data_IF_191668253839
#
_entry.id   IF_191668253839
#
_cell.length_a   1.000
_cell.length_b   1.000
_cell.length_c   1.000
_cell.angle_alpha   90.00
_cell.angle_beta   90.00
_cell.angle_gamma   90.00
#
_symmetry.space_group_name_H-M   'P 1'
#
loop_
_entity.id
_entity.type
_entity.pdbx_description
1 polymer ?
#
# COMPACT_ATOMS: atom_id res chain seq x y z
N UNK A 1 1.34 27.67 3.85
CA UNK A 1 0.49 26.53 3.10
C UNK A 1 0.43 26.83 1.90
N UNK A 2 -0.10 27.64 1.26
CA UNK A 2 -0.39 28.07 -0.10
C UNK A 2 0.55 27.65 -1.18
N UNK A 3 1.58 28.69 -0.12
CA UNK A 3 3.30 28.45 -1.35
C UNK A 3 3.39 27.20 -1.08
N UNK A 4 3.73 26.16 -0.32
CA UNK A 4 4.48 25.02 -0.08
C UNK A 4 3.16 23.92 -1.00
N UNK A 5 2.25 24.02 -1.48
CA UNK A 5 1.15 23.62 -2.03
C UNK A 5 1.54 23.72 -3.49
N UNK A 6 1.82 24.79 -3.88
CA UNK A 6 2.19 25.62 -5.57
C UNK A 6 3.53 24.80 -5.79
N UNK A 7 4.21 24.66 -4.51
CA UNK A 7 5.90 24.35 -4.79
C UNK A 7 6.04 22.96 -5.08
N UNK A 8 5.04 22.27 -4.31
CA UNK A 8 5.15 20.28 -4.18
C UNK A 8 4.16 20.38 -5.66
N UNK A 9 3.19 20.99 -6.41
CA UNK A 9 2.60 20.57 -7.36
C UNK A 9 3.98 21.17 -8.56
N UNK A 10 4.54 22.19 -8.72
CA UNK A 10 5.49 22.87 -9.53
C UNK A 10 6.77 21.47 -9.72
N UNK A 11 7.21 20.99 -8.70
CA UNK A 11 8.22 20.40 -8.39
C UNK A 11 7.63 18.36 -8.92
N UNK A 12 5.93 18.43 -8.60
CA UNK A 12 5.54 17.01 -8.74
C UNK A 12 5.94 17.32 -10.00
N UNK A 13 4.82 18.39 -10.77
CA UNK A 13 4.30 18.31 -12.59
C UNK A 13 5.53 18.14 -13.06
N UNK A 14 6.66 18.69 -12.94
CA UNK A 14 8.22 18.46 -13.37
C UNK A 14 8.87 17.45 -13.48
N UNK A 15 8.76 16.49 -12.30
CA UNK A 15 8.76 15.21 -12.46
C UNK A 15 8.43 14.42 -13.13
N UNK A 16 6.75 14.66 -13.04
CA UNK A 16 6.20 13.91 -13.98
C UNK A 16 6.39 13.83 -15.30
N UNK A 17 6.53 14.76 -15.94
CA UNK A 17 7.02 15.44 -17.24
C UNK A 17 8.07 14.99 -17.67
N UNK A 18 9.31 14.95 -16.88
CA UNK A 18 10.64 14.55 -17.08
C UNK A 18 10.83 13.04 -17.18
N UNK A 19 10.30 12.26 -16.87
CA UNK A 19 10.02 11.17 -16.24
C UNK A 19 8.99 10.31 -17.81
N UNK A 20 8.21 11.13 -18.34
CA UNK A 20 7.34 10.52 -19.27
C UNK A 20 7.43 9.90 -20.25
N UNK A 21 8.74 9.69 -21.19
CA UNK A 21 9.33 8.57 -21.70
C UNK A 21 8.75 7.31 -20.83
N UNK A 22 9.08 7.21 -19.64
CA UNK A 22 9.58 6.32 -18.62
C UNK A 22 7.53 5.21 -18.75
N UNK A 23 6.75 6.44 -18.16
CA UNK A 23 5.96 6.12 -18.48
C UNK A 23 4.64 5.99 -19.25
N UNK A 24 4.82 6.40 -20.79
CA UNK A 24 4.80 6.11 -21.86
C UNK A 24 4.74 4.26 -22.12
N UNK A 25 6.13 3.97 -21.94
CA UNK A 25 6.50 2.72 -21.95
C UNK A 25 5.84 1.64 -20.63
N UNK A 26 5.71 2.15 -20.09
CA UNK A 26 4.91 1.58 -19.10
C UNK A 26 3.70 1.27 -19.11
N UNK A 27 3.01 2.29 -19.53
CA UNK A 27 1.39 1.82 -20.66
C UNK A 27 1.50 0.91 -21.62
N UNK A 28 2.52 0.85 -22.20
CA UNK A 28 3.03 -0.31 -23.38
C UNK A 28 2.71 -1.31 -22.56
N UNK A 29 2.89 -1.84 -21.34
CA UNK A 29 2.70 -2.74 -20.82
C UNK A 29 1.57 -2.87 -19.89
N UNK A 30 1.02 -1.97 -19.78
CA UNK A 30 -0.12 -1.77 -18.47
C UNK A 30 -1.28 -1.31 -18.82
N UNK A 31 -2.31 -0.95 -18.12
CA UNK A 31 -3.61 -0.40 -18.44
C UNK A 31 -3.37 1.66 -18.53
N UNK A 32 -3.80 2.37 -19.53
CA UNK A 32 -3.60 3.40 -19.59
C UNK A 32 -3.91 4.18 -18.37
N UNK A 33 -4.88 3.39 -17.25
CA UNK A 33 -5.09 4.01 -15.70
C UNK A 33 -4.03 4.34 -14.98
N UNK A 34 -2.79 3.74 -15.29
CA UNK A 34 -1.77 3.73 -14.65
C UNK A 34 -0.79 5.01 -14.76
N UNK A 35 -0.91 6.04 -15.89
CA UNK A 35 -0.55 7.22 -15.53
C UNK A 35 -1.22 8.19 -14.91
N UNK A 36 -2.30 7.66 -14.60
CA UNK A 36 -3.45 8.88 -13.47
C UNK A 36 -3.19 8.13 -12.19
N UNK A 37 -2.84 6.97 -11.93
CA UNK A 37 -2.22 6.69 -10.52
C UNK A 37 -1.20 7.05 -9.92
N UNK A 38 -0.05 6.90 -11.51
CA UNK A 38 1.35 7.36 -11.11
C UNK A 38 1.49 8.70 -11.13
N UNK A 39 0.87 9.25 -11.46
CA UNK A 39 0.56 11.27 -11.42
C UNK A 39 0.52 11.11 -10.32
N UNK A 40 -1.09 10.71 -9.25
CA UNK A 40 -1.57 10.64 -8.14
C UNK A 40 -0.38 10.35 -7.08
N UNK A 41 0.54 9.18 -7.82
CA UNK A 41 1.40 8.43 -6.24
C UNK A 41 2.57 9.61 -6.46
N UNK A 42 3.24 10.16 -7.31
CA UNK A 42 3.95 11.01 -7.72
C UNK A 42 3.64 12.51 -7.20
N UNK A 43 2.17 12.78 -7.12
CA UNK A 43 2.13 14.54 -6.25
C UNK A 43 1.83 13.90 -4.73
N UNK A 44 1.52 12.91 -4.41
CA UNK A 44 1.04 12.76 -2.85
C UNK A 44 2.47 12.68 -2.34
N UNK A 45 3.45 11.96 -3.01
CA UNK A 45 4.70 11.58 -1.99
C UNK A 45 5.51 13.18 -1.99
N UNK A 46 5.56 13.76 -3.10
CA UNK A 46 6.67 14.88 -3.42
C UNK A 46 5.42 16.42 -2.58
N UNK A 47 4.53 16.47 -2.76
CA UNK A 47 3.61 17.17 -1.28
C UNK A 47 3.87 16.35 0.18
N UNK A 48 3.96 15.41 0.46
CA UNK A 48 4.75 14.72 1.77
C UNK A 48 5.81 15.02 2.25
N UNK A 49 6.76 14.65 1.19
CA UNK A 49 8.43 14.83 1.31
C UNK A 49 8.65 16.21 1.48
N UNK A 50 7.93 16.91 0.78
CA UNK A 50 8.14 18.60 0.63
C UNK A 50 8.02 19.24 1.89
N UNK A 51 6.37 19.29 2.85
CA UNK A 51 6.14 18.94 3.79
C UNK A 51 6.90 18.95 5.66
N UNK A 52 7.41 17.13 5.11
CA UNK A 52 8.49 16.86 5.80
C UNK A 52 9.80 17.97 6.23
N UNK A 53 10.29 18.09 4.64
CA UNK A 53 11.24 18.97 4.66
C UNK A 53 10.77 20.52 5.17
N UNK A 54 10.08 20.85 4.83
CA UNK A 54 9.66 22.32 5.28
C UNK A 54 9.07 22.58 6.78
N UNK A 55 9.04 21.16 7.47
CA UNK A 55 8.19 21.13 8.45
C UNK A 55 7.14 22.01 8.49
N UNK A 56 5.91 22.01 7.37
CA UNK A 56 4.71 22.14 7.25
C UNK A 56 3.77 21.31 7.62
N UNK A 57 2.76 21.04 8.23
CA UNK A 57 1.86 20.26 8.30
C UNK A 57 0.24 20.82 7.07
N UNK A 58 0.42 19.61 6.40
CA UNK A 58 -0.89 19.74 5.36
C UNK A 58 -1.82 19.29 5.92
N UNK A 59 -3.46 20.41 5.75
CA UNK A 59 -4.22 20.11 5.96
C UNK A 59 -5.21 19.10 5.09
N UNK A 60 -5.49 17.75 5.33
CA UNK A 60 -6.26 16.84 4.52
C UNK A 60 -7.69 16.98 5.33
N UNK A 61 -8.60 17.17 4.39
CA UNK A 61 -9.97 16.88 4.76
C UNK A 61 -10.30 14.96 4.94
N UNK A 62 -10.58 14.97 6.43
CA UNK A 62 -10.54 13.80 6.74
C UNK A 62 -12.19 12.60 5.86
N UNK A 63 -13.28 13.36 5.32
CA UNK A 63 -13.57 12.66 3.89
C UNK A 63 -12.76 12.42 3.43
N UNK A 64 -11.58 13.21 2.58
CA UNK A 64 -10.84 12.71 1.15
C UNK A 64 -10.20 11.69 1.93
N UNK A 65 -9.33 11.52 2.90
CA UNK A 65 -8.85 10.26 3.13
C UNK A 65 -9.33 9.05 3.07
N UNK A 66 -10.39 9.00 3.78
CA UNK A 66 -11.40 7.94 3.79
C UNK A 66 -11.63 7.54 1.81
N UNK A 67 -12.66 8.13 1.57
CA UNK A 67 -12.51 8.04 -0.23
C UNK A 67 -11.61 7.32 -0.39
N UNK A 68 -10.48 7.78 -0.35
CA UNK A 68 -9.17 7.38 -0.83
C UNK A 68 -8.65 6.18 -0.24
N UNK A 69 -8.92 6.07 0.78
CA UNK A 69 -8.71 4.32 1.69
C UNK A 69 -9.89 3.84 0.98
N UNK A 70 -11.03 3.88 0.73
CA UNK A 70 -12.23 3.39 0.53
C UNK A 70 -11.81 2.47 -1.35
N UNK A 71 -11.75 3.67 -1.99
CA UNK A 71 -11.04 3.50 -3.19
C UNK A 71 -9.82 2.09 -3.45
N UNK A 72 -9.05 2.66 -2.48
CA UNK A 72 -7.24 1.72 -2.71
C UNK A 72 -8.10 0.52 -2.38
N UNK A 73 -9.15 0.34 -0.87
CA UNK A 73 -9.49 -1.20 -1.11
C UNK A 73 -10.39 -1.85 -1.30
N UNK A 74 -11.19 -1.28 -2.63
CA UNK A 74 -12.02 -1.66 -3.75
C UNK A 74 -10.97 -1.78 -4.59
N UNK A 75 -9.63 -1.26 -4.85
CA UNK A 75 -9.01 -1.53 -6.00
C UNK A 75 -8.05 -3.18 -5.46
N UNK A 76 -7.62 -3.19 -4.48
CA UNK A 76 -7.14 -3.96 -3.45
C UNK A 76 -7.75 -5.35 -3.54
N UNK A 77 -9.17 -5.62 -3.04
CA UNK A 77 -10.54 -6.71 -3.35
C UNK A 77 -10.18 -6.79 -4.90
N UNK A 78 -10.28 -6.01 -5.60
CA UNK A 78 -10.16 -6.30 -7.26
C UNK A 78 -8.98 -7.22 -7.87
N UNK A 79 -8.07 -6.84 -7.48
CA UNK A 79 -6.78 -7.57 -7.51
C UNK A 79 -6.59 -8.63 -6.98
N UNK A 80 -7.56 -9.12 -5.63
CA UNK A 80 -7.19 -9.88 -5.10
C UNK A 80 -8.56 -11.19 -5.94
N UNK A 81 -9.73 -11.01 -6.09
CA UNK A 81 -10.36 -11.94 -6.46
C UNK A 81 -10.67 -11.82 -8.22
N UNK A 82 -10.07 -10.56 -8.49
CA UNK A 82 -10.14 -10.79 -10.57
C UNK A 82 -8.66 -11.11 -10.80
N UNK A 83 -7.86 -12.40 -10.14
CA UNK A 83 -6.99 -12.46 -10.53
C UNK A 83 -7.27 -13.67 -12.00
N UNK A 84 -6.66 -13.71 -12.98
CA UNK A 84 -6.60 -15.03 -13.90
C UNK A 84 -6.24 -16.34 -13.74
N UNK A 85 -7.13 -17.15 -13.41
CA UNK A 85 -7.24 -18.42 -13.06
C UNK A 85 -5.65 -19.22 -12.96
N UNK A 86 -4.81 -19.01 -11.75
CA UNK A 86 -3.48 -19.40 -12.07
C UNK A 86 -3.44 -21.29 -11.21
N UNK A 87 -4.90 -22.05 -11.75
CA UNK A 87 -4.39 -23.64 -11.65
C UNK A 87 -4.56 -24.44 -10.44
N UNK A 88 -6.23 -23.57 -9.10
CA UNK A 88 -6.93 -24.10 -8.36
C UNK A 88 -5.89 -23.82 -7.10
N UNK A 89 -6.77 -24.48 -5.84
CA UNK A 89 -6.20 -24.00 -5.08
C UNK A 89 -4.89 -24.83 -4.22
N UNK A 90 -4.26 -23.73 -3.77
CA UNK A 90 -2.98 -24.54 -3.34
C UNK A 90 -2.91 -23.82 -1.23
N UNK A 91 -2.65 -24.61 -0.47
CA UNK A 91 -2.67 -23.83 0.65
C UNK A 91 -1.28 -23.78 1.23
N UNK A 92 -0.56 -23.33 1.87
CA UNK A 92 0.97 -23.27 2.52
C UNK A 92 0.59 -22.89 4.03
N UNK A 93 0.53 -23.80 5.24
CA UNK A 93 0.21 -23.43 6.26
C UNK A 93 1.86 -23.84 6.87
N UNK A 94 2.89 -23.89 5.96
CA UNK A 94 3.82 -24.18 6.48
C UNK A 94 4.86 -23.01 6.88
N UNK A 95 5.28 -22.31 7.98
CA UNK A 95 5.48 -20.85 7.94
C UNK A 95 7.19 -20.93 8.02
N UNK A 96 7.03 -19.51 7.06
CA UNK A 96 8.67 -19.10 6.32
C UNK A 96 8.70 -20.50 4.99
N UNK A 97 7.77 -21.18 4.51
CA UNK A 97 8.45 -21.59 3.96
C UNK A 97 8.18 -20.91 2.38
N UNK A 98 7.40 -20.17 2.04
CA UNK A 98 7.37 -19.30 1.42
C UNK A 98 8.59 -17.89 1.20
N UNK A 99 8.12 -17.50 2.62
CA UNK A 99 9.98 -16.56 2.45
C UNK A 99 11.04 -17.18 2.13
N UNK A 100 11.67 -18.43 2.70
CA UNK A 100 12.45 -19.15 2.22
C UNK A 100 12.77 -19.56 0.80
N UNK A 101 12.11 -19.70 0.33
CA UNK A 101 11.80 -20.11 -1.11
C UNK A 101 12.40 -18.89 -1.68
N UNK A 102 11.64 -17.70 -1.44
CA UNK A 102 12.46 -16.49 -1.95
C UNK A 102 13.98 -16.15 -1.68
N UNK A 103 13.95 -16.40 -0.04
CA UNK A 103 15.75 -16.28 0.07
C UNK A 103 16.86 -17.40 -0.71
N UNK A 104 16.23 -18.10 -0.83
CA UNK A 104 17.16 -19.91 -1.40
C UNK A 104 17.70 -19.49 -2.11
N UNK A 105 17.02 -18.49 -3.26
CA UNK A 105 18.28 -17.96 -4.05
C UNK A 105 18.06 -18.13 -5.63
N UNK A 106 17.15 -19.34 -5.54
CA UNK A 106 16.52 -20.05 -6.69
C UNK A 106 15.45 -19.41 -7.15
N UNK A 107 15.23 -18.00 -6.35
CA UNK A 107 14.24 -16.69 -7.11
C UNK A 107 15.35 -15.53 -7.76
N UNK A 108 15.67 -14.81 -8.55
CA UNK A 108 15.91 -13.41 -9.03
C UNK A 108 15.82 -12.68 -7.47
N UNK A 109 16.96 -11.84 -6.83
CA UNK A 109 16.67 -11.34 -5.49
C UNK A 109 15.62 -10.01 -5.59
N UNK A 110 16.20 -9.88 -6.57
CA UNK A 110 15.15 -8.10 -7.26
C UNK A 110 13.59 -8.71 -7.01
N UNK A 111 13.46 -10.54 -7.68
CA UNK A 111 11.51 -10.59 -7.46
C UNK A 111 11.30 -10.55 -5.90
N UNK A 112 12.16 -11.57 -5.44
CA UNK A 112 12.31 -12.07 -4.19
C UNK A 112 11.78 -10.77 -3.31
N UNK A 113 12.38 -9.39 -3.10
CA UNK A 113 12.27 -8.34 -2.66
C UNK A 113 11.35 -7.84 -3.17
N UNK A 114 11.01 -7.57 -4.50
CA UNK A 114 9.30 -6.72 -4.86
C UNK A 114 8.18 -8.12 -4.32
N UNK A 115 8.26 -8.96 -4.36
CA UNK A 115 7.31 -9.55 -3.88
C UNK A 115 7.07 -9.50 -2.34
N UNK A 116 7.80 -9.66 -1.66
CA UNK A 116 8.35 -9.53 -0.33
C UNK A 116 7.74 -8.11 0.16
N UNK A 117 7.98 -6.99 -0.17
CA UNK A 117 8.07 -5.72 0.13
C UNK A 117 6.81 -5.30 -0.57
N UNK A 118 6.52 -5.98 -1.57
CA UNK A 118 4.79 -5.41 -2.15
C UNK A 118 3.46 -6.07 -0.91
N UNK A 119 3.92 -7.56 -0.45
CA UNK A 119 2.87 -8.12 0.72
C UNK A 119 2.50 -7.02 1.80
N UNK A 120 3.94 -6.28 2.19
CA UNK A 120 4.31 -5.42 3.37
C UNK A 120 3.48 -4.03 2.70
N UNK A 121 3.95 -3.44 1.87
CA UNK A 121 3.80 -2.24 1.34
C UNK A 121 2.01 -2.66 1.20
N UNK A 122 1.24 -3.17 0.79
CA UNK A 122 -0.02 -3.05 0.92
C UNK A 122 -0.80 -3.02 1.81
N UNK A 123 -0.36 -2.76 3.05
CA UNK A 123 -1.20 -2.88 3.97
C UNK A 123 -0.72 -1.67 4.95
N UNK A 124 0.22 -1.23 4.59
CA UNK A 124 0.89 0.26 5.34
C UNK A 124 -0.12 1.12 5.43
N UNK A 125 -0.97 1.66 4.06
CA UNK A 125 -2.01 2.56 4.87
C UNK A 125 -3.17 2.20 5.81
N UNK A 126 -3.40 1.00 6.09
CA UNK A 126 -3.92 0.55 7.55
C UNK A 126 -3.60 0.59 8.73
N UNK A 127 -2.42 0.53 8.64
CA UNK A 127 -1.76 0.41 9.99
C UNK A 127 -1.32 2.40 10.23
N UNK A 128 -1.62 3.67 9.07
CA UNK A 128 -1.35 4.79 9.56
C UNK A 128 -2.91 4.75 10.03
N UNK A 129 -3.61 4.38 9.26
CA UNK A 129 -5.47 4.50 9.30
C UNK A 129 -5.73 4.00 11.60
N UNK A 130 -5.41 2.82 11.60
CA UNK A 130 -5.41 2.15 12.98
C UNK A 130 -5.06 3.04 14.11
N UNK A 131 -3.85 4.09 13.78
CA UNK A 131 -2.79 4.50 14.43
C UNK A 131 -3.35 6.40 14.72
N UNK A 132 -4.31 6.62 13.66
CA UNK A 132 -5.22 7.86 13.78
C UNK A 132 -6.26 7.74 14.34
N UNK A 133 -6.55 6.38 14.63
CA UNK A 133 -8.27 6.61 15.16
C UNK A 133 -7.91 5.97 17.30
N UNK A 134 -6.27 6.20 17.38
CA UNK A 134 -5.77 6.02 18.84
C UNK A 134 -6.08 4.14 19.17
N UNK A 135 -5.90 3.55 17.95
CA UNK A 135 -6.09 2.25 18.51
C UNK A 135 -4.88 1.79 19.18
N UNK A 136 -5.04 0.94 20.39
CA UNK A 136 -3.98 0.24 20.83
C UNK A 136 -3.26 -1.00 19.98
N UNK A 137 -2.45 -0.90 20.44
CA UNK A 137 -1.02 -1.90 18.96
C UNK A 137 -1.88 -3.47 19.43
N UNK A 138 -2.65 -3.75 20.43
CA UNK A 138 -3.57 -5.20 20.58
C UNK A 138 -4.37 -5.17 19.87
N UNK A 139 -4.90 -4.21 19.92
CA UNK A 139 -6.77 -4.09 19.05
C UNK A 139 -5.91 -4.01 17.46
N UNK A 140 -5.16 -3.21 17.15
CA UNK A 140 -4.25 -2.99 15.81
C UNK A 140 -3.80 -4.75 15.22
N UNK A 141 -3.23 -5.53 16.14
CA UNK A 141 -3.58 -6.80 15.63
C UNK A 141 -4.68 -7.77 15.42
N UNK A 142 -5.40 -7.34 16.50
CA UNK A 142 -6.78 -7.98 16.66
C UNK A 142 -7.41 -7.93 15.23
N UNK A 143 -7.28 -6.31 15.15
CA UNK A 143 -8.18 -6.30 14.01
C UNK A 143 -7.80 -6.31 12.35
N UNK A 144 -5.98 -6.60 12.55
CA UNK A 144 -5.44 -7.13 11.08
C UNK A 144 -5.55 -8.56 11.12
N UNK A 145 -5.32 -9.58 12.19
CA UNK A 145 -5.04 -10.79 11.68
C UNK A 145 -6.76 -11.19 11.42
N UNK A 146 -7.97 -10.72 11.96
CA UNK A 146 -9.18 -11.05 11.60
C UNK A 146 -9.67 -10.84 10.47
N UNK A 147 -8.95 -9.11 9.46
CA UNK A 147 -9.31 -8.99 8.36
C UNK A 147 -8.85 -9.77 7.21
N UNK A 148 -7.77 -9.78 7.65
CA UNK A 148 -6.43 -10.64 6.79
C UNK A 148 -6.93 -11.92 6.34
N UNK A 149 -7.21 -12.80 7.79
CA UNK A 149 -8.07 -14.12 7.68
C UNK A 149 -9.56 -14.32 6.95
N UNK A 150 -9.85 -13.12 7.39
CA UNK A 150 -11.33 -13.09 6.58
C UNK A 150 -11.71 -13.20 5.13
N UNK A 151 -10.42 -12.21 4.85
CA UNK A 151 -10.32 -12.20 3.08
C UNK A 151 -9.12 -13.50 2.72
N UNK A 152 -8.72 -13.89 2.90
CA UNK A 152 -7.92 -15.12 2.74
C UNK A 152 -8.78 -16.50 2.92
N UNK A 153 -9.58 -16.44 3.88
CA UNK A 153 -11.07 -17.61 3.77
C UNK A 153 -11.62 -17.36 3.20
N UNK A 154 -11.80 -16.44 2.48
CA UNK A 154 -13.27 -15.69 1.34
C UNK A 154 -12.51 -15.93 0.02
N UNK A 155 -11.13 -16.13 -0.27
CA UNK A 155 -10.38 -16.37 -1.58
C UNK A 155 -10.32 -17.84 -1.43
N UNK A 156 -10.15 -18.63 -0.55
CA UNK A 156 -10.42 -19.99 -0.17
C UNK A 156 -12.05 -20.30 -0.80
N UNK A 157 -12.91 -19.77 -0.49
CA UNK A 157 -14.32 -20.49 -0.17
C UNK A 157 -14.27 -20.05 -1.64
N UNK A 158 -14.52 -19.27 -2.50
CA UNK A 158 -13.98 -18.87 -3.75
C UNK A 158 -13.33 -20.00 -4.76
N UNK A 159 -12.35 -20.39 -4.61
CA UNK A 159 -11.70 -20.81 -5.14
C UNK A 159 -11.00 -20.04 -5.92
N UNK A 160 -10.40 -18.65 -5.36
CA UNK A 160 -9.79 -17.65 -5.96
C UNK A 160 -8.41 -17.47 -5.53
N UNK A 161 -7.60 -18.07 -4.53
CA UNK A 161 -6.52 -17.73 -3.69
C UNK A 161 -6.04 -19.29 -3.66
N UNK A 162 -4.97 -18.53 -2.45
CA UNK A 162 -3.69 -19.63 -1.83
C UNK A 162 -4.00 -18.98 -0.89
N UNK A 163 -4.27 -20.02 0.25
CA UNK A 163 -4.01 -20.19 1.57
C UNK A 163 -2.36 -20.08 1.68
N UNK A 164 -1.58 -18.67 2.35
CA UNK A 164 -0.62 -18.93 2.51
C UNK A 164 -0.01 -18.06 3.53
N UNK A 165 0.50 -18.91 4.90
CA UNK A 165 0.90 -18.16 6.04
C UNK A 165 1.69 -16.90 6.37
N UNK A 166 2.61 -17.27 5.25
CA UNK A 166 3.75 -16.49 4.98
C UNK A 166 3.25 -14.84 4.13
N UNK A 167 1.88 -15.30 3.55
CA UNK A 167 1.45 -13.70 3.26
C UNK A 167 0.48 -13.38 4.01
N UNK A 168 -0.02 -13.55 5.40
CA UNK A 168 -0.69 -13.21 6.45
C UNK A 168 0.11 -12.57 7.42
N UNK A 169 1.34 -13.10 7.16
CA UNK A 169 2.20 -12.30 8.13
C UNK A 169 2.98 -11.43 7.98
N UNK A 170 3.46 -11.53 6.09
CA UNK A 170 4.16 -10.44 5.72
C UNK A 170 2.93 -8.73 6.06
N UNK A 171 1.54 -9.46 5.88
CA UNK A 171 0.73 -8.36 5.58
C UNK A 171 0.06 -7.77 6.94
N UNK A 172 0.45 -8.60 8.29
CA UNK A 172 0.46 -7.70 9.74
C UNK A 172 1.73 -6.81 9.81
N UNK A 173 2.80 -7.57 9.19
CA UNK A 173 3.61 -6.82 9.34
C UNK A 173 3.79 -5.51 8.49
N UNK A 174 3.23 -5.63 7.72
CA UNK A 174 2.67 -4.22 6.56
C UNK A 174 2.15 -3.05 7.50
N UNK A 175 0.70 -3.51 8.52
CA UNK A 175 0.16 -2.38 8.94
C UNK A 175 1.11 -2.43 10.66
N UNK A 176 2.11 -2.99 10.92
CA UNK A 176 2.75 -2.66 12.01
C UNK A 176 3.70 -1.86 11.59
N UNK A 177 4.26 -1.65 10.45
CA UNK A 177 5.30 -0.82 9.58
C UNK A 177 4.76 0.76 9.18
N UNK A 178 3.26 0.69 9.12
CA UNK A 178 2.10 1.41 8.84
C UNK A 178 1.84 1.96 10.20
N UNK A 179 2.09 1.19 11.25
CA UNK A 179 1.65 1.76 12.69
C UNK A 179 2.81 2.37 13.31
N UNK A 180 4.12 1.92 12.85
CA UNK A 180 5.01 2.61 13.45
C UNK A 180 5.47 3.88 12.71
N UNK A 181 5.13 4.22 11.82
CA UNK A 181 5.55 5.35 10.52
C UNK A 181 4.44 6.01 10.78
N UNK A 182 2.99 5.78 11.32
CA UNK A 182 2.03 7.15 11.72
C UNK A 182 2.78 8.31 12.30
N UNK A 183 3.65 8.56 13.45
CA UNK A 183 4.00 9.75 14.08
C UNK A 183 5.10 10.82 13.04
N UNK A 184 5.77 9.78 12.19
CA UNK A 184 6.32 10.68 10.80
C UNK A 184 5.36 11.26 9.91
N UNK A 185 4.33 10.04 9.29
CA UNK A 185 2.85 10.63 8.77
C UNK A 185 2.59 12.38 9.06
N UNK A 186 2.02 12.18 10.67
CA UNK A 186 1.66 12.92 11.44
C UNK A 186 2.07 14.33 11.54
N UNK A 187 3.47 14.08 11.39
CA UNK A 187 4.52 15.60 11.25
C UNK A 187 4.44 16.61 9.46
N UNK A 188 3.91 15.58 8.54
CA UNK A 188 3.47 16.25 7.34
C UNK A 188 1.89 16.49 7.18
N UNK A 189 1.18 15.30 8.08
CA UNK A 189 0.22 15.47 7.35
C UNK A 189 -1.50 15.51 8.53
N UNK A 190 -2.11 16.71 8.68
CA UNK A 190 -2.87 17.03 9.64
C UNK A 190 -4.50 16.33 9.08
N UNK A 191 -5.07 15.74 9.76
CA UNK A 191 -6.39 14.69 8.92
C UNK A 191 -7.65 15.62 10.11
N UNK A 192 -7.78 16.94 9.04
CA UNK A 192 -9.22 17.91 9.78
C UNK A 192 -10.47 17.20 9.94
N UNK A 193 -10.98 16.97 10.98
CA UNK A 193 -12.25 16.55 11.54
C UNK A 193 -13.04 17.70 10.53
N UNK A 194 -13.86 17.38 10.08
CA UNK A 194 -14.93 18.50 9.70
C UNK A 194 -16.04 17.99 10.54
#
# INVERSE_FOLDING_TARGET
MRETYLISLAVSQSIFFLLLPIWLRLTAYLHPVVIAVVWICVTALTAFLLSLWKKQVMMVPQKLFYACLILYTISLLILLFVRPDSGGNSYNLVPFDTISYYLSGQVSPIIAVYNLAANIGLFVPYGIYLKSRAASKRKTIAYSVSVIALVEISQLLTNRGSLDIDDLMLNVLGIFTGFAFYPIFSKAVYLKRN
#
